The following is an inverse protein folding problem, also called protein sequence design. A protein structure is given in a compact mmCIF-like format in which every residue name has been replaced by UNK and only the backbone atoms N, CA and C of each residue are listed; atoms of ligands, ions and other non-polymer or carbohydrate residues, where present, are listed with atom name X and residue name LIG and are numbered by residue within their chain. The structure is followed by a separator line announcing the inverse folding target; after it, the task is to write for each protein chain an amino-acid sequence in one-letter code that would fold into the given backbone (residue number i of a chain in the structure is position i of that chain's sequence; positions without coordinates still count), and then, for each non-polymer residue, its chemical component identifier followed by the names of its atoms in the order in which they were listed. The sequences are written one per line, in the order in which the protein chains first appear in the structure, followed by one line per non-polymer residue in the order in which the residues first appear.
data_IF_208581316182
#
_entry.id   IF_208581316182
#
_cell.length_a   1.000
_cell.length_b   1.000
_cell.length_c   1.000
_cell.angle_alpha   90.00
_cell.angle_beta   90.00
_cell.angle_gamma   90.00
#
_symmetry.space_group_name_H-M   'P 1'
#
loop_
_entity.id
_entity.type
_entity.pdbx_description
1 polymer ?
#
# COMPACT_ATOMS: atom_id res chain seq x y z
N UNK A 1 -24.44 19.87 -19.96
CA UNK A 1 -22.99 20.63 -19.18
C UNK A 1 -23.98 19.83 -17.62
N UNK A 2 -25.26 19.78 -17.24
CA UNK A 2 -25.89 19.78 -16.20
C UNK A 2 -26.30 18.67 -15.43
N UNK A 3 -25.50 17.71 -15.99
CA UNK A 3 -25.62 15.96 -15.52
C UNK A 3 -24.70 15.77 -14.36
N UNK A 4 -23.64 16.66 -14.17
CA UNK A 4 -22.78 16.40 -13.09
C UNK A 4 -22.77 17.00 -11.89
N UNK A 5 -24.07 18.29 -11.81
CA UNK A 5 -23.97 19.13 -10.13
C UNK A 5 -25.03 17.85 -9.29
N UNK A 6 -25.77 17.30 -9.96
CA UNK A 6 -26.77 15.90 -9.11
C UNK A 6 -25.80 15.33 -8.67
N UNK A 7 -24.83 14.28 -9.41
CA UNK A 7 -24.29 13.40 -9.13
C UNK A 7 -22.98 13.80 -8.19
N UNK A 8 -22.32 14.91 -8.21
CA UNK A 8 -21.51 15.45 -7.44
C UNK A 8 -22.45 15.47 -5.94
N UNK A 9 -23.48 16.25 -5.67
CA UNK A 9 -24.26 16.14 -4.55
C UNK A 9 -24.76 15.29 -3.86
N UNK A 10 -24.95 13.58 -4.80
CA UNK A 10 -25.06 12.47 -4.61
C UNK A 10 -23.69 12.69 -3.69
N UNK A 11 -22.70 12.27 -4.23
CA UNK A 11 -21.84 11.89 -3.97
C UNK A 11 -21.31 12.36 -2.12
N UNK A 12 -21.12 13.93 -2.61
CA UNK A 12 -21.32 14.21 -1.30
C UNK A 12 -21.81 14.10 0.20
N UNK A 13 -23.17 13.59 0.01
CA UNK A 13 -24.02 13.07 0.64
C UNK A 13 -23.71 11.63 1.28
N UNK A 14 -23.12 10.68 0.12
CA UNK A 14 -22.51 9.55 0.44
C UNK A 14 -21.37 9.44 1.02
N UNK A 15 -20.49 9.96 1.11
CA UNK A 15 -19.14 10.67 1.52
C UNK A 15 -19.34 11.12 2.81
N UNK A 16 -20.05 12.76 3.44
CA UNK A 16 -20.49 12.70 4.81
C UNK A 16 -21.21 11.62 5.27
N UNK A 17 -21.90 10.87 4.68
CA UNK A 17 -22.82 9.56 5.95
C UNK A 17 -21.49 8.69 5.99
N UNK A 18 -20.55 8.00 5.38
CA UNK A 18 -19.45 7.36 5.45
C UNK A 18 -18.77 7.62 6.36
N UNK A 19 -18.53 9.34 6.31
CA UNK A 19 -17.31 9.93 7.32
C UNK A 19 -17.75 9.80 8.87
N UNK A 20 -19.23 10.40 8.62
CA UNK A 20 -19.78 10.30 10.02
C UNK A 20 -19.96 8.87 11.04
N UNK A 21 -19.96 7.95 10.27
CA UNK A 21 -20.37 7.10 10.72
C UNK A 21 -18.90 6.00 11.09
N UNK A 22 -18.19 6.86 10.22
CA UNK A 22 -16.24 5.98 10.66
C UNK A 22 -15.88 6.98 11.81
N UNK A 23 -16.06 7.88 12.16
CA UNK A 23 -16.02 9.03 13.44
C UNK A 23 -16.45 8.00 14.35
N UNK A 24 -17.99 7.66 14.56
CA UNK A 24 -18.53 7.05 15.72
C UNK A 24 -18.21 5.75 15.62
N UNK A 25 -17.84 4.80 14.63
CA UNK A 25 -17.26 3.41 15.22
C UNK A 25 -15.91 3.33 15.26
N UNK A 26 -14.86 4.73 15.36
CA UNK A 26 -13.53 4.45 15.40
C UNK A 26 -13.24 5.03 16.66
N UNK A 27 -14.02 6.37 16.74
CA UNK A 27 -13.91 7.51 17.84
C UNK A 27 -12.64 8.26 17.57
N UNK A 28 -12.34 8.12 16.39
CA UNK A 28 -11.28 9.04 15.71
C UNK A 28 -11.93 10.61 14.92
N UNK A 29 -11.28 11.77 15.54
CA UNK A 29 -11.96 13.01 15.00
C UNK A 29 -10.78 13.12 13.79
N UNK A 30 -11.42 12.99 12.32
CA UNK A 30 -10.39 13.55 11.36
C UNK A 30 -11.45 14.23 10.47
N UNK A 31 -10.47 15.25 9.77
CA UNK A 31 -10.91 16.15 8.73
C UNK A 31 -11.58 15.91 7.80
N UNK A 32 -13.12 16.25 6.65
CA UNK A 32 -13.45 15.95 5.73
C UNK A 32 -12.95 16.35 4.51
N UNK A 33 -12.76 15.60 3.56
CA UNK A 33 -12.63 16.56 2.22
C UNK A 33 -12.76 17.85 1.96
N UNK A 34 -11.56 18.66 1.59
CA UNK A 34 -11.79 20.33 1.41
C UNK A 34 -12.45 20.43 0.05
N UNK A 35 -12.69 19.25 -0.84
CA UNK A 35 -13.31 19.81 -2.41
C UNK A 35 -13.60 18.76 -2.52
N UNK A 36 -14.54 17.89 -3.80
CA UNK A 36 -14.94 17.07 -4.67
C UNK A 36 -14.59 17.37 -5.76
N UNK A 37 -13.83 16.85 -6.97
CA UNK A 37 -13.69 17.27 -8.30
C UNK A 37 -13.62 15.98 -8.94
N UNK A 38 -15.00 16.08 -10.10
CA UNK A 38 -15.15 15.10 -10.99
C UNK A 38 -14.48 15.24 -12.07
N UNK A 39 -13.91 14.67 -12.98
CA UNK A 39 -12.85 15.31 -13.96
C UNK A 39 -12.67 13.99 -14.70
N UNK A 40 -12.58 14.24 -16.22
CA UNK A 40 -12.48 13.32 -16.84
C UNK A 40 -10.75 12.50 -17.14
N UNK A 41 -11.46 11.44 -17.54
CA UNK A 41 -10.09 10.19 -17.68
C UNK A 41 -8.64 11.06 -18.21
N UNK A 42 -8.41 11.98 -18.97
CA UNK A 42 -7.34 12.06 -19.32
C UNK A 42 -6.75 13.44 -18.63
N UNK A 43 -7.57 13.72 -17.24
CA UNK A 43 -6.98 15.14 -16.64
C UNK A 43 -6.61 14.11 -15.57
N UNK A 44 -7.41 13.14 -14.70
CA UNK A 44 -7.11 12.29 -14.11
C UNK A 44 -5.48 11.80 -14.42
N UNK A 45 -5.45 10.93 -15.33
CA UNK A 45 -4.26 10.40 -15.40
C UNK A 45 -2.96 11.97 -15.85
N UNK A 46 -3.17 12.71 -16.23
CA UNK A 46 -2.84 14.12 -16.37
C UNK A 46 -1.99 14.25 -14.65
N UNK A 47 -3.40 14.95 -14.13
CA UNK A 47 -2.84 14.57 -12.36
C UNK A 47 -1.58 13.80 -11.52
N UNK A 48 -2.39 12.61 -11.85
CA UNK A 48 -1.50 11.18 -11.48
C UNK A 48 -0.33 10.85 -11.98
N UNK A 49 0.10 11.35 -13.31
CA UNK A 49 1.14 11.51 -13.83
C UNK A 49 2.40 12.25 -13.10
N UNK A 50 1.47 13.58 -12.95
CA UNK A 50 1.90 14.97 -12.33
C UNK A 50 2.41 14.71 -11.37
N UNK A 51 1.35 14.01 -10.11
CA UNK A 51 2.06 13.13 -8.78
C UNK A 51 3.06 12.81 -8.74
N UNK A 52 3.25 11.78 -9.52
CA UNK A 52 4.09 10.51 -9.99
C UNK A 52 5.41 11.45 -10.07
N UNK A 53 5.71 12.11 -11.29
CA UNK A 53 6.81 13.28 -11.22
C UNK A 53 7.09 13.90 -10.43
N UNK A 54 5.97 14.66 -9.53
CA UNK A 54 6.51 15.14 -8.46
C UNK A 54 7.14 14.39 -7.64
N UNK A 55 6.71 13.37 -7.19
CA UNK A 55 7.15 12.80 -5.78
C UNK A 55 8.85 12.17 -6.77
N UNK A 56 9.33 11.37 -7.68
CA UNK A 56 10.22 10.97 -8.54
C UNK A 56 11.07 12.52 -8.22
N UNK A 57 10.88 13.65 -8.67
CA UNK A 57 11.85 14.52 -8.51
C UNK A 57 12.14 14.73 -7.32
N UNK A 58 11.01 14.76 -6.11
CA UNK A 58 11.86 15.04 -4.53
C UNK A 58 12.58 13.96 -4.11
N UNK A 59 12.76 13.08 -4.91
CA UNK A 59 13.72 11.74 -4.74
C UNK A 59 14.79 11.38 -5.88
N UNK A 60 15.26 13.09 -6.51
CA UNK A 60 16.22 13.47 -7.62
C UNK A 60 16.09 12.72 -8.39
N UNK A 61 14.75 12.24 -8.61
CA UNK A 61 14.91 11.44 -10.02
C UNK A 61 14.32 12.28 -11.27
N UNK A 62 15.53 12.24 -12.43
CA UNK A 62 14.83 13.33 -13.27
C UNK A 62 14.53 12.41 -14.74
N UNK A 63 13.60 12.49 -15.57
CA UNK A 63 13.30 11.67 -16.90
C UNK A 63 13.14 12.91 -17.83
N UNK A 64 13.62 12.48 -18.44
CA UNK A 64 13.22 13.09 -20.50
C UNK A 64 12.14 12.96 -20.44
N UNK A 65 11.39 14.38 -20.97
CA UNK A 65 9.87 14.50 -21.70
C UNK A 65 9.54 13.61 -22.24
N UNK A 66 10.69 13.30 -23.39
CA UNK A 66 9.95 11.35 -23.70
C UNK A 66 9.86 10.19 -23.22
N UNK A 67 10.74 9.91 -21.97
CA UNK A 67 10.84 9.02 -21.03
C UNK A 67 9.07 9.24 -20.24
N UNK A 68 8.87 10.51 -20.03
CA UNK A 68 7.26 10.92 -18.83
C UNK A 68 6.57 10.62 -19.82
N UNK A 69 6.72 10.81 -21.72
CA UNK A 69 5.79 10.33 -22.80
C UNK A 69 5.38 8.60 -22.40
N UNK A 70 6.44 8.26 -22.51
CA UNK A 70 6.32 6.63 -22.57
C UNK A 70 5.79 5.75 -21.21
N UNK A 71 6.18 6.59 -19.87
CA UNK A 71 5.22 6.28 -18.91
C UNK A 71 4.28 6.61 -18.52
N UNK A 72 3.64 7.33 -19.28
CA UNK A 72 2.39 8.02 -19.31
C UNK A 72 1.61 7.25 -19.78
N UNK A 73 1.87 6.85 -21.66
CA UNK A 73 1.20 6.06 -22.37
C UNK A 73 1.26 4.46 -21.55
N UNK A 74 2.55 4.19 -20.82
CA UNK A 74 2.04 2.52 -20.34
C UNK A 74 1.23 2.52 -19.08
N UNK A 75 0.57 3.76 -18.45
CA UNK A 75 -0.01 3.63 -17.14
C UNK A 75 -1.30 3.78 -17.96
N UNK A 76 -1.39 4.76 -19.21
CA UNK A 76 -2.86 4.40 -19.60
C UNK A 76 -3.21 3.16 -20.40
N UNK A 77 -2.51 2.27 -21.08
CA UNK A 77 -2.75 1.29 -21.93
C UNK A 77 -2.48 0.32 -20.72
N UNK A 78 -2.38 0.66 -18.93
CA UNK A 78 -1.96 -0.96 -18.08
C UNK A 78 -3.12 -1.19 -17.35
N UNK A 79 -3.87 -1.89 -17.41
CA UNK A 79 -4.98 -2.57 -16.48
C UNK A 79 -4.79 -2.50 -14.79
N UNK A 80 -3.45 -2.65 -14.64
CA UNK A 80 -2.71 -3.14 -13.90
C UNK A 80 -2.67 -1.86 -12.82
N UNK A 81 -2.97 -0.55 -12.84
CA UNK A 81 -2.86 0.63 -12.30
C UNK A 81 -4.47 0.30 -11.49
N UNK A 82 -4.50 0.13 -10.39
CA UNK A 82 -5.53 -0.79 -9.42
C UNK A 82 -6.43 0.27 -10.26
N UNK A 83 -8.31 -0.80 -10.20
CA UNK A 83 -9.29 0.00 -10.07
C UNK A 83 -9.88 0.96 -9.45
N UNK A 84 -9.05 1.17 -7.88
CA UNK A 84 -9.46 2.81 -7.10
C UNK A 84 -8.79 3.78 -7.81
N UNK A 85 -7.56 3.82 -8.04
CA UNK A 85 -6.53 4.69 -8.79
C UNK A 85 -7.38 5.41 -10.08
N UNK A 86 -8.15 4.45 -10.88
CA UNK A 86 -8.52 5.18 -11.81
C UNK A 86 -10.38 5.35 -11.76
N UNK A 87 -10.94 5.16 -10.62
CA UNK A 87 -12.10 5.76 -10.21
C UNK A 87 -11.83 7.00 -9.50
N UNK A 88 -10.72 6.97 -8.23
CA UNK A 88 -10.64 8.09 -7.86
C UNK A 88 -9.52 7.98 -7.08
N UNK A 89 -8.84 9.03 -6.87
CA UNK A 89 -7.70 9.19 -5.82
C UNK A 89 -8.33 10.57 -4.95
N UNK A 90 -7.20 10.43 -3.41
CA UNK A 90 -6.99 11.66 -2.80
C UNK A 90 -5.83 12.03 -2.87
N UNK A 91 -5.97 13.55 -3.14
CA UNK A 91 -4.42 14.08 -3.30
C UNK A 91 -4.30 14.94 -1.62
N UNK A 92 -3.18 14.63 -0.66
CA UNK A 92 -3.33 15.32 0.69
C UNK A 92 -2.83 16.30 0.85
N UNK A 93 -2.24 17.65 -0.61
CA UNK A 93 -1.48 18.39 -0.42
C UNK A 93 -2.53 19.60 -0.65
N UNK A 94 -3.47 19.42 -1.57
CA UNK A 94 -4.78 20.48 -1.91
C UNK A 94 -6.22 19.92 -0.79
N UNK A 95 -5.73 18.55 -0.45
CA UNK A 95 -7.63 17.73 0.04
C UNK A 95 -8.22 17.62 -0.30
N UNK A 96 -7.91 17.65 -1.94
CA UNK A 96 -9.14 16.98 -2.94
C UNK A 96 -9.35 15.87 -3.30
N UNK A 97 -10.41 15.09 -3.19
CA UNK A 97 -10.42 13.86 -3.36
C UNK A 97 -11.45 14.36 -5.06
N UNK A 98 -10.27 13.73 -6.34
CA UNK A 98 -10.56 13.55 -7.29
C UNK A 98 -10.84 12.10 -8.10
N UNK A 99 -12.36 12.29 -8.71
CA UNK A 99 -13.13 11.31 -8.92
C UNK A 99 -13.23 11.32 -10.95
N UNK A 100 -13.09 10.14 -11.40
CA UNK A 100 -13.15 10.23 -12.64
C UNK A 100 -14.75 10.12 -13.25
N UNK A 101 -15.34 11.19 -13.97
CA UNK A 101 -16.75 11.06 -14.14
C UNK A 101 -16.76 9.61 -15.05
N UNK A 102 -16.21 9.18 -16.26
CA UNK A 102 -16.44 8.09 -17.24
C UNK A 102 -16.47 6.89 -16.22
N UNK A 103 -15.76 6.53 -14.81
CA UNK A 103 -16.14 5.46 -14.37
C UNK A 103 -17.34 5.60 -13.23
N UNK A 104 -17.93 6.86 -12.65
CA UNK A 104 -18.56 7.15 -12.00
C UNK A 104 -19.84 6.96 -12.28
N UNK A 105 -19.77 7.20 -13.98
CA UNK A 105 -21.14 6.85 -15.06
C UNK A 105 -21.51 5.45 -15.54
N UNK A 106 -19.98 4.92 -15.61
CA UNK A 106 -20.12 3.36 -15.56
C UNK A 106 -20.18 1.82 -14.87
N UNK A 107 -20.12 2.54 -13.96
CA UNK A 107 -19.58 1.61 -12.78
C UNK A 107 -20.40 2.16 -11.44
N UNK A 108 -21.67 2.75 -11.43
CA UNK A 108 -22.16 3.50 -10.40
C UNK A 108 -22.22 2.56 -8.84
N UNK A 109 -22.00 1.25 -9.09
CA UNK A 109 -22.33 0.47 -8.08
C UNK A 109 -20.48 0.17 -7.22
N UNK A 110 -19.72 0.86 -8.01
CA UNK A 110 -18.23 1.07 -7.32
C UNK A 110 -18.63 2.05 -6.65
N UNK A 111 -19.03 3.47 -6.15
CA UNK A 111 -19.09 4.59 -5.74
C UNK A 111 -18.82 4.37 -4.36
N UNK A 112 -19.54 3.67 -3.78
CA UNK A 112 -19.92 3.58 -1.79
C UNK A 112 -19.01 2.61 -1.83
N UNK A 113 -18.30 1.79 -2.35
CA UNK A 113 -16.87 1.27 -1.87
C UNK A 113 -15.70 2.32 -1.97
N UNK A 114 -15.39 2.97 -3.10
CA UNK A 114 -14.37 3.82 -3.72
C UNK A 114 -14.40 5.29 -2.56
N UNK A 115 -15.69 6.00 -2.26
CA UNK A 115 -15.63 6.64 -1.09
C UNK A 115 -15.25 6.05 0.38
N UNK A 116 -15.65 5.19 0.63
CA UNK A 116 -15.06 4.32 1.84
C UNK A 116 -13.74 3.99 2.04
N UNK A 117 -12.98 2.98 0.65
CA UNK A 117 -11.81 3.74 1.06
C UNK A 117 -11.04 4.79 0.96
N UNK A 118 -11.52 5.57 0.01
CA UNK A 118 -10.04 6.55 0.45
C UNK A 118 -10.71 7.81 1.37
N UNK A 119 -11.91 7.39 2.23
CA UNK A 119 -12.22 8.04 3.30
C UNK A 119 -11.27 7.34 4.70
N UNK A 120 -11.24 6.18 4.17
CA UNK A 120 -10.40 5.09 5.29
C UNK A 120 -8.84 5.30 4.91
N UNK A 121 -8.59 5.75 4.01
CA UNK A 121 -7.00 6.07 3.54
C UNK A 121 -6.72 7.75 4.72
N UNK A 122 -8.02 8.86 4.62
CA UNK A 122 -7.68 9.52 5.35
C UNK A 122 -7.64 9.52 6.38
N UNK A 123 -8.70 9.01 7.17
CA UNK A 123 -8.56 8.44 8.30
C UNK A 123 -7.06 7.77 8.96
N UNK A 124 -6.51 6.97 8.53
CA UNK A 124 -5.51 6.31 8.60
C UNK A 124 -3.93 7.30 8.42
N UNK A 125 -4.51 8.60 7.61
CA UNK A 125 -3.17 9.53 7.21
C UNK A 125 -3.57 10.33 8.43
N UNK A 126 -4.42 10.61 8.98
CA UNK A 126 -4.81 11.42 10.02
C UNK A 126 -4.70 10.78 11.32
N UNK A 127 -4.40 9.53 11.80
CA UNK A 127 -3.85 8.36 13.03
C UNK A 127 -2.75 8.67 13.06
N UNK A 128 -1.96 7.85 12.12
CA UNK A 128 -0.79 7.40 11.81
C UNK A 128 0.21 8.53 11.86
N UNK A 129 1.46 8.59 11.93
CA UNK A 129 2.59 9.01 11.98
C UNK A 129 2.98 8.46 10.11
N UNK A 130 3.14 9.37 9.29
CA UNK A 130 3.27 8.62 7.88
C UNK A 130 4.46 7.96 7.88
N UNK A 131 4.55 6.60 7.10
CA UNK A 131 5.53 5.42 6.85
C UNK A 131 6.70 6.47 6.00
N UNK A 132 7.91 6.27 6.64
CA UNK A 132 9.37 6.66 6.10
C UNK A 132 10.02 5.40 5.24
N UNK A 133 9.50 6.23 3.79
CA UNK A 133 9.62 5.06 2.88
C UNK A 133 10.84 5.25 2.47
N UNK A 134 11.49 3.92 2.22
CA UNK A 134 12.96 4.04 1.72
C UNK A 134 12.84 4.25 0.10
N UNK A 135 13.57 5.15 -0.71
CA UNK A 135 12.86 5.63 -2.14
C UNK A 135 13.89 4.55 -2.98
N UNK A 136 13.45 4.33 -3.78
CA UNK A 136 13.41 3.27 -4.94
C UNK A 136 15.13 3.57 -5.09
N UNK A 137 15.57 4.94 -5.47
CA UNK A 137 16.63 5.46 -5.53
C UNK A 137 17.78 5.03 -4.52
N UNK A 138 17.24 4.65 -3.24
CA UNK A 138 18.61 4.91 -2.18
C UNK A 138 18.95 3.22 -2.64
N UNK A 139 18.11 2.55 -2.47
CA UNK A 139 18.02 0.59 -3.21
C UNK A 139 19.78 1.16 -4.85
N UNK A 140 18.71 1.65 -5.20
CA UNK A 140 19.73 1.93 -6.91
C UNK A 140 21.33 2.34 -6.97
N UNK A 141 21.01 3.74 -5.59
CA UNK A 141 22.15 4.15 -5.48
C UNK A 141 23.11 3.17 -5.00
N UNK A 142 22.92 2.83 -3.38
CA UNK A 142 23.58 1.65 -3.27
C UNK A 142 23.84 0.32 -3.83
N UNK A 143 23.06 0.19 -4.62
CA UNK A 143 23.63 -1.03 -5.57
C UNK A 143 24.55 -0.33 -6.71
N UNK A 144 24.89 1.05 -7.18
CA UNK A 144 25.99 1.42 -7.99
C UNK A 144 27.06 1.58 -7.32
N UNK A 145 27.28 1.79 -5.92
CA UNK A 145 28.26 2.20 -4.63
C UNK A 145 28.67 0.86 -4.50
N UNK A 146 27.93 -0.11 -4.04
CA UNK A 146 28.59 -1.64 -3.86
C UNK A 146 29.40 -2.13 -5.21
N UNK A 147 28.94 -2.10 -6.49
CA UNK A 147 29.60 -1.95 -7.41
C UNK A 147 31.25 -1.52 -7.27
N UNK A 148 31.51 -0.53 -6.74
CA UNK A 148 32.56 0.39 -6.76
C UNK A 148 33.51 0.12 -5.06
N UNK A 149 32.96 -0.26 -4.82
CA UNK A 149 33.31 -0.79 -3.32
C UNK A 149 33.48 -2.04 -3.00
N UNK A 150 32.64 -2.98 -3.51
CA UNK A 150 32.44 -4.23 -3.53
C UNK A 150 32.06 -4.84 -1.90
N UNK A 151 31.31 -3.48 -0.95
CA UNK A 151 30.46 -3.38 -0.02
C UNK A 151 29.04 -4.16 -0.24
N UNK A 152 28.43 -5.32 0.15
CA UNK A 152 27.49 -5.67 -0.50
C UNK A 152 26.64 -5.44 0.78
N UNK A 153 26.76 -5.37 2.25
CA UNK A 153 26.23 -5.31 3.35
C UNK A 153 25.20 -4.41 3.39
N UNK A 154 25.73 -3.00 2.54
CA UNK A 154 25.34 -1.94 2.99
C UNK A 154 23.89 -2.12 1.90
N UNK A 155 23.95 -2.48 0.46
CA UNK A 155 22.93 -2.78 -0.23
C UNK A 155 21.63 -3.60 0.39
N UNK A 156 22.42 -5.16 0.75
CA UNK A 156 21.24 -5.68 1.79
C UNK A 156 20.12 -5.18 2.79
N UNK A 157 20.70 -4.36 3.33
CA UNK A 157 20.00 -3.70 4.21
C UNK A 157 19.39 -2.66 3.35
N UNK A 158 19.91 -1.80 3.01
CA UNK A 158 18.54 -0.83 2.24
C UNK A 158 17.43 -1.82 1.67
N UNK A 159 17.82 -2.81 0.76
CA UNK A 159 17.06 -4.05 -0.16
C UNK A 159 16.17 -4.04 1.23
N UNK A 160 16.47 -4.58 2.70
CA UNK A 160 15.67 -5.47 3.11
C UNK A 160 14.79 -4.25 3.97
N UNK A 161 15.25 -3.14 4.51
CA UNK A 161 14.27 -1.89 4.32
C UNK A 161 13.55 -1.25 3.48
N UNK A 162 13.30 -1.38 2.08
CA UNK A 162 12.77 -1.07 1.03
C UNK A 162 11.98 -2.40 1.19
N UNK A 163 12.00 -3.47 1.61
CA UNK A 163 11.01 -4.98 1.26
C UNK A 163 9.81 -4.79 2.49
N UNK A 164 10.40 -4.33 3.65
CA UNK A 164 9.67 -3.51 5.16
C UNK A 164 9.00 -2.54 4.99
N UNK A 165 9.50 -1.51 3.94
CA UNK A 165 8.36 -1.14 3.51
C UNK A 165 7.07 -1.00 2.59
N UNK A 166 7.59 -2.08 1.46
CA UNK A 166 6.80 -2.51 0.89
C UNK A 166 5.54 -3.73 1.91
N UNK A 167 6.01 -4.28 2.54
CA UNK A 167 5.10 -4.81 3.18
C UNK A 167 3.93 -4.57 4.08
N UNK A 168 4.67 -3.19 4.79
CA UNK A 168 3.96 -1.68 5.58
C UNK A 168 3.06 -1.32 4.30
N UNK A 169 3.16 -0.77 3.39
CA UNK A 169 2.28 -0.83 2.38
C UNK A 169 1.25 -1.25 2.07
N UNK A 170 1.22 -2.41 1.82
CA UNK A 170 0.61 -3.62 1.61
C UNK A 170 -0.64 -3.54 2.78
N UNK A 171 -0.20 -3.54 3.83
CA UNK A 171 -0.97 -3.98 4.98
C UNK A 171 -1.60 -2.79 5.22
N UNK A 172 -1.26 -1.61 5.04
CA UNK A 172 -2.30 0.14 4.35
C UNK A 172 -2.68 -0.11 4.41
N UNK A 173 -2.97 -0.34 2.73
CA UNK A 173 -3.86 -0.71 1.63
C UNK A 173 -4.96 -1.59 2.34
N UNK A 174 -4.94 -2.50 2.90
CA UNK A 174 -5.25 -4.02 3.53
C UNK A 174 -6.53 -3.51 4.92
N UNK A 175 -5.82 -2.53 5.31
CA UNK A 175 -6.61 -1.36 6.96
C UNK A 175 -7.53 -0.57 6.30
N UNK A 176 -7.51 0.14 4.86
CA UNK A 176 -8.29 0.96 4.02
C UNK A 176 -9.54 0.17 3.76
N UNK A 177 -9.15 -1.01 2.98
CA UNK A 177 -10.52 -2.66 2.71
C UNK A 177 -11.22 -2.35 4.09
N UNK A 178 -10.47 -2.79 4.96
CA UNK A 178 -10.66 -3.86 6.57
C UNK A 178 -12.21 -2.56 7.07
N UNK A 179 -11.10 -1.51 7.14
CA UNK A 179 -12.05 -0.15 7.51
C UNK A 179 -13.35 0.47 6.93
N UNK A 180 -13.14 0.53 5.77
CA UNK A 180 -14.08 0.94 4.56
C UNK A 180 -15.31 -0.19 4.75
N UNK A 181 -14.83 -1.66 4.88
CA UNK A 181 -16.11 -3.03 4.52
C UNK A 181 -16.37 -3.00 6.31
N UNK A 182 -16.29 -2.53 6.90
CA UNK A 182 -16.51 -2.54 8.70
C UNK A 182 -17.32 -1.70 8.43
N UNK A 183 -16.95 -0.11 8.24
CA UNK A 183 -18.49 0.92 8.63
C UNK A 183 -19.32 1.00 7.54
N UNK A 184 -19.23 0.39 6.01
CA UNK A 184 -20.23 -0.21 5.17
C UNK A 184 -21.14 -1.30 6.02
N UNK A 185 -20.76 -2.26 6.62
CA UNK A 185 -21.64 -3.36 7.39
C UNK A 185 -22.18 -2.12 8.14
N UNK A 186 -21.18 -1.73 9.19
CA UNK A 186 -22.55 -0.83 10.44
C UNK A 186 -23.29 0.26 9.77
N UNK A 187 -23.56 0.33 8.10
CA UNK A 187 -24.21 0.94 7.71
C UNK A 187 -25.69 0.33 6.92
N UNK A 188 -25.69 -0.82 6.96
CA UNK A 188 -26.87 -1.84 6.61
C UNK A 188 -26.35 -2.44 5.08
N UNK A 189 -25.02 -2.13 4.40
CA UNK A 189 -24.43 -2.44 3.40
C UNK A 189 -24.29 -4.18 3.07
N UNK A 190 -24.90 -5.01 4.07
CA UNK A 190 -24.31 -6.56 4.33
C UNK A 190 -23.85 -7.00 3.04
N UNK A 191 -24.64 -7.05 1.72
CA UNK A 191 -24.54 -7.58 0.62
C UNK A 191 -24.11 -7.14 -0.12
N UNK A 192 -23.58 -5.82 -0.23
CA UNK A 192 -22.38 -5.26 -0.92
C UNK A 192 -20.89 -5.94 -0.35
N UNK A 193 -20.97 -5.63 1.02
CA UNK A 193 -19.74 -6.24 1.60
C UNK A 193 -19.38 -7.37 1.68
N UNK A 194 -20.47 -8.78 1.35
CA UNK A 194 -19.88 -10.03 1.54
C UNK A 194 -19.39 -9.65 0.14
N UNK A 195 -20.30 -9.51 -1.09
CA UNK A 195 -19.51 -9.58 -2.61
C UNK A 195 -17.79 -8.82 -2.44
N UNK A 196 -17.68 -7.63 -2.19
CA UNK A 196 -16.27 -7.43 -2.02
C UNK A 196 -15.60 -8.12 -1.32
N UNK A 197 -15.67 -8.98 0.22
CA UNK A 197 -15.13 -9.59 1.03
C UNK A 197 -14.67 -10.85 -0.28
N UNK A 198 -15.65 -11.35 -0.97
CA UNK A 198 -15.30 -12.51 -1.52
C UNK A 198 -14.24 -12.15 -2.88
N UNK A 199 -14.52 -11.11 -3.17
CA UNK A 199 -13.54 -10.24 -4.96
C UNK A 199 -12.36 -10.40 -3.92
N UNK A 200 -12.10 -9.91 -2.64
CA UNK A 200 -10.86 -9.60 -2.01
C UNK A 200 -9.72 -10.75 -2.00
N UNK A 201 -10.55 -11.67 -1.37
CA UNK A 201 -10.45 -13.39 -0.77
C UNK A 201 -9.84 -13.64 -2.27
N UNK A 202 -10.61 -14.05 -2.93
CA UNK A 202 -10.34 -14.40 -4.58
C UNK A 202 -9.11 -13.77 -5.47
N UNK A 203 -8.62 -12.42 -4.86
CA UNK A 203 -7.79 -11.81 -5.54
C UNK A 203 -6.35 -12.17 -4.73
N UNK A 204 -6.45 -12.11 -3.43
CA UNK A 204 -5.54 -12.27 -2.50
C UNK A 204 -5.07 -13.80 -2.57
N UNK A 205 -6.09 -15.59 -2.91
CA UNK A 205 -5.57 -16.27 -2.99
C UNK A 205 -4.55 -16.68 -4.62
N UNK A 206 -5.11 -15.67 -5.59
CA UNK A 206 -4.63 -15.93 -6.63
C UNK A 206 -3.01 -14.96 -6.88
N UNK A 207 -2.86 -13.64 -5.44
CA UNK A 207 -1.67 -12.94 -5.84
C UNK A 207 -0.49 -13.28 -4.73
N UNK A 208 -1.06 -14.06 -3.69
CA UNK A 208 -0.61 -14.85 -2.42
C UNK A 208 1.30 -14.87 -2.84
N UNK A 209 1.60 -15.05 -3.53
CA UNK A 209 3.13 -16.11 -4.31
C UNK A 209 3.59 -15.15 -4.23
N UNK A 210 3.05 -14.10 -4.91
CA UNK A 210 3.98 -12.90 -5.16
C UNK A 210 4.80 -12.47 -3.70
N UNK A 211 3.88 -12.32 -2.76
CA UNK A 211 4.80 -11.36 -1.58
C UNK A 211 5.71 -12.77 -0.86
N UNK A 212 5.68 -14.01 -1.48
CA UNK A 212 6.76 -14.76 -1.24
C UNK A 212 7.76 -15.05 -1.87
N UNK A 213 8.03 -14.46 -3.09
CA UNK A 213 8.86 -14.06 -4.08
C UNK A 213 10.04 -13.05 -3.54
N UNK A 214 8.88 -11.98 -2.95
CA UNK A 214 10.18 -10.93 -2.71
C UNK A 214 10.35 -11.36 -0.78
N UNK A 215 9.54 -12.18 -0.18
CA UNK A 215 10.32 -12.51 1.05
C UNK A 215 11.53 -13.27 0.85
N UNK A 216 11.33 -14.55 -0.59
CA UNK A 216 12.85 -14.92 -0.67
C UNK A 216 13.81 -14.50 -0.90
N UNK A 217 13.92 -13.18 -1.30
CA UNK A 217 14.79 -12.05 -1.89
C UNK A 217 15.62 -11.53 -0.25
N UNK A 218 14.36 -11.46 0.24
CA UNK A 218 15.36 -11.06 2.16
C UNK A 218 15.94 -12.03 2.64
N UNK A 219 15.43 -13.46 2.17
CA UNK A 219 16.03 -14.24 2.89
C UNK A 219 17.44 -14.88 2.45
N UNK A 220 17.12 -14.47 0.78
CA UNK A 220 18.51 -14.43 -0.08
C UNK A 220 19.88 -13.84 0.63
N UNK A 221 19.40 -12.52 0.73
CA UNK A 221 20.16 -11.63 1.61
C UNK A 221 20.84 -11.51 2.42
N UNK A 222 19.96 -12.58 3.65
CA UNK A 222 20.66 -12.61 5.18
C UNK A 222 21.17 -13.58 5.05
N UNK A 223 20.95 -14.61 3.94
CA UNK A 223 21.91 -16.13 3.96
C UNK A 223 23.54 -15.20 3.47
N UNK A 224 23.23 -14.73 2.68
CA UNK A 224 24.76 -14.33 2.32
C UNK A 224 25.17 -13.53 3.48
N UNK A 225 24.94 -12.31 3.77
CA UNK A 225 25.32 -11.65 5.15
C UNK A 225 25.65 -12.64 6.23
N UNK A 226 24.85 -13.72 6.34
CA UNK A 226 25.24 -15.37 7.57
C UNK A 226 27.03 -15.68 6.52
N UNK A 227 26.98 -15.97 5.49
CA UNK A 227 28.01 -16.74 4.68
C UNK A 227 29.09 -15.54 4.75
N UNK A 228 29.28 -14.53 4.54
CA UNK A 228 30.14 -13.67 4.77
C UNK A 228 30.73 -13.40 6.09
N UNK A 229 29.90 -13.48 7.07
CA UNK A 229 30.60 -13.79 8.37
C UNK A 229 31.05 -14.65 8.53
N UNK A 230 30.64 -15.77 8.38
CA UNK A 230 31.12 -17.14 8.61
C UNK A 230 32.66 -17.67 7.62
N UNK A 231 32.76 -17.01 6.34
CA UNK A 231 33.89 -16.69 5.46
C UNK A 231 34.82 -16.38 6.27
N UNK A 232 34.52 -15.05 6.54
CA UNK A 232 35.71 -14.51 7.26
C UNK A 232 35.95 -15.61 8.81
N UNK A 233 35.53 -16.15 9.07
CA UNK A 233 36.10 -17.00 10.15
C UNK A 233 36.37 -18.73 9.58
N UNK A 234 36.24 -18.69 8.15
CA UNK A 234 36.37 -19.93 7.44
C UNK A 234 36.24 -20.09 6.10
N UNK A 235 37.48 -20.89 5.62
CA UNK A 235 37.44 -21.55 4.51
C UNK A 235 35.84 -22.06 3.09
N UNK A 236 35.12 -21.31 3.51
CA UNK A 236 33.58 -21.33 2.54
C UNK A 236 33.56 -20.80 1.17
N UNK A 237 33.82 -20.74 0.15
CA UNK A 237 33.75 -20.52 -1.14
C UNK A 237 32.07 -19.78 -0.89
N UNK A 238 31.66 -18.48 -0.73
CA UNK A 238 30.12 -17.74 -0.81
C UNK A 238 29.79 -18.30 -2.57
N UNK A 239 28.87 -19.04 -2.95
CA UNK A 239 28.44 -18.49 -4.06
C UNK A 239 27.93 -17.09 -4.21
N UNK A 240 28.49 -16.78 -5.16
CA UNK A 240 28.43 -15.47 -5.90
C UNK A 240 26.54 -15.31 -5.84
N UNK A 241 26.08 -14.70 -5.40
CA UNK A 241 24.47 -14.08 -5.68
C UNK A 241 24.52 -12.95 -6.84
N UNK A 242 24.07 -13.18 -7.79
CA UNK A 242 23.54 -12.05 -8.86
C UNK A 242 22.80 -10.91 -8.60
N UNK A 243 23.51 -10.02 -7.69
CA UNK A 243 22.86 -8.42 -7.13
C UNK A 243 22.54 -8.13 -8.00
N UNK A 244 22.52 -7.85 -9.22
CA UNK A 244 21.78 -7.06 -10.11
C UNK A 244 20.06 -7.91 -10.57
N UNK A 245 20.29 -8.69 -10.66
CA UNK A 245 18.99 -9.83 -10.53
C UNK A 245 18.27 -9.61 -9.53
N UNK A 246 18.72 -9.75 -8.47
CA UNK A 246 18.14 -9.57 -7.03
C UNK A 246 16.95 -7.98 -7.13
N UNK A 247 18.09 -7.12 -7.19
CA UNK A 247 17.86 -5.67 -7.22
C UNK A 247 16.40 -5.52 -8.11
N UNK A 248 17.11 -5.90 -9.25
CA UNK A 248 15.67 -5.88 -10.76
C UNK A 248 14.75 -6.88 -10.27
N UNK A 249 14.74 -8.02 -9.61
CA UNK A 249 13.57 -8.81 -9.36
C UNK A 249 12.55 -8.36 -8.59
N UNK A 250 13.37 -7.86 -7.12
CA UNK A 250 12.62 -6.91 -6.13
C UNK A 250 11.48 -5.87 -6.73
N UNK A 251 12.62 -4.59 -7.74
CA UNK A 251 12.18 -4.03 -8.19
C UNK A 251 10.56 -4.20 -8.97
N UNK A 252 10.87 -4.94 -9.86
CA UNK A 252 9.74 -5.21 -10.69
C UNK A 252 8.72 -6.18 -9.80
N UNK A 253 8.67 -6.52 -8.81
CA UNK A 253 7.74 -7.61 -8.21
C UNK A 253 7.17 -6.18 -7.38
N UNK A 254 7.77 -5.08 -6.49
CA UNK A 254 7.02 -4.15 -6.17
C UNK A 254 5.85 -3.34 -6.84
N UNK A 255 6.34 -2.99 -8.54
CA UNK A 255 5.59 -2.47 -9.34
C UNK A 255 4.36 -3.14 -9.26
N UNK A 256 4.32 -4.51 -9.93
CA UNK A 256 3.15 -5.33 -9.82
C UNK A 256 2.39 -5.46 -8.58
N UNK A 257 3.14 -5.60 -7.26
CA UNK A 257 2.52 -5.54 -6.06
C UNK A 257 1.28 -4.30 -5.65
N UNK A 258 2.02 -3.19 -5.95
CA UNK A 258 1.41 -2.18 -5.91
C UNK A 258 0.09 -1.36 -6.06
N UNK A 259 -0.50 -2.05 -7.33
CA UNK A 259 -1.49 -2.61 -7.81
C UNK A 259 -2.47 -3.55 -7.40
N UNK A 260 -2.14 -4.58 -6.47
CA UNK A 260 -2.96 -5.58 -5.75
C UNK A 260 -2.85 -5.45 -4.18
N UNK A 261 -2.50 -4.39 -3.77
CA UNK A 261 -1.97 -4.45 -2.60
C UNK A 261 -2.73 -4.52 -1.61
N UNK A 262 -4.29 -4.01 -2.18
CA UNK A 262 -5.15 -4.07 -1.50
C UNK A 262 -5.73 -5.40 -1.10
N UNK A 263 -5.87 -6.53 -1.96
CA UNK A 263 -6.09 -7.77 -2.18
C UNK A 263 -5.27 -8.86 -1.22
N UNK A 264 -3.93 -8.51 -1.37
CA UNK A 264 -2.87 -8.99 -0.44
C UNK A 264 -2.68 -8.76 1.20
N UNK A 265 -3.15 -7.36 1.42
CA UNK A 265 -3.27 -6.91 2.86
C UNK A 265 -4.60 -7.04 3.67
N UNK A 266 -5.76 -7.02 3.02
CA UNK A 266 -6.95 -6.99 3.84
C UNK A 266 -6.67 -8.52 4.32
N UNK A 267 -6.80 -9.34 4.26
CA UNK A 267 -7.10 -10.71 5.23
C UNK A 267 -6.31 -10.27 6.51
N UNK A 268 -5.00 -9.81 6.61
CA UNK A 268 -4.29 -9.62 7.53
C UNK A 268 -4.32 -8.40 8.40
N UNK A 269 -5.25 -7.51 7.81
CA UNK A 269 -5.63 -5.95 7.97
C UNK A 269 -7.17 -6.49 9.28
N UNK A 270 -8.20 -7.05 8.31
CA UNK A 270 -9.08 -7.74 8.76
C UNK A 270 -8.95 -8.25 10.38
N UNK A 271 -8.21 -9.45 9.95
CA UNK A 271 -7.60 -10.00 11.24
C UNK A 271 -7.47 -8.96 12.12
N UNK A 272 -6.31 -8.45 12.30
CA UNK A 272 -5.74 -7.32 13.25
C UNK A 272 -6.73 -6.37 13.76
N UNK A 273 -7.89 -6.09 12.94
CA UNK A 273 -8.76 -4.77 13.11
C UNK A 273 -9.80 -5.50 14.12
N UNK A 274 -10.40 -6.57 13.48
CA UNK A 274 -11.41 -7.90 14.18
C UNK A 274 -11.16 -7.89 16.00
N UNK A 275 -9.66 -8.43 16.14
CA UNK A 275 -8.98 -8.02 17.17
C UNK A 275 -8.30 -7.54 18.24
N UNK A 276 -7.88 -6.73 17.46
CA UNK A 276 -7.03 -5.22 18.60
C UNK A 276 -7.39 -4.17 17.97
N UNK A 277 -8.48 -3.58 16.97
CA UNK A 277 -9.30 -2.33 16.57
C UNK A 277 -8.09 -1.42 15.97
N UNK A 278 -8.65 -0.35 15.98
CA UNK A 278 -7.69 0.42 15.22
C UNK A 278 -6.42 0.80 15.90
N UNK A 279 -6.32 0.78 17.12
CA UNK A 279 -4.99 0.89 17.85
C UNK A 279 -3.70 -0.62 17.57
N UNK A 280 -4.21 -1.94 17.33
CA UNK A 280 -3.37 -2.86 16.83
C UNK A 280 -3.12 -2.66 15.03
N UNK A 281 -4.16 -1.96 14.59
CA UNK A 281 -3.01 -1.00 13.22
C UNK A 281 -2.13 -0.32 13.46
N UNK A 282 -2.41 1.00 14.04
CA UNK A 282 -1.54 1.40 14.65
C UNK A 282 -0.16 0.98 15.10
N UNK A 283 -0.24 -0.15 16.28
CA UNK A 283 0.57 -1.18 16.67
C UNK A 283 1.69 -1.01 15.43
N UNK A 284 0.59 -2.46 14.37
CA UNK A 284 1.94 -2.81 13.53
C UNK A 284 2.37 -1.86 12.81
N UNK A 285 1.50 -1.28 12.25
CA UNK A 285 2.42 -0.32 11.71
C UNK A 285 3.80 0.68 11.76
N UNK A 286 3.61 1.14 13.55
CA UNK A 286 4.22 1.87 13.90
C UNK A 286 6.07 0.91 14.97
N UNK A 287 5.13 0.10 15.73
CA UNK A 287 5.99 -0.68 16.76
C UNK A 287 6.20 -1.77 16.19
N UNK A 288 5.33 -2.54 15.09
CA UNK A 288 5.95 -4.32 15.74
C UNK A 288 6.78 -4.91 14.60
N UNK A 289 7.61 -5.92 14.59
CA UNK A 289 8.57 -6.40 13.90
C UNK A 289 8.38 -6.68 12.67
N UNK A 290 8.91 -6.72 11.54
CA UNK A 290 8.75 -7.08 10.18
C UNK A 290 7.56 -7.42 9.84
N UNK A 291 6.63 -7.46 8.93
CA UNK A 291 5.94 -8.04 8.03
C UNK A 291 6.63 -9.27 7.11
N UNK A 292 6.05 -9.80 7.31
CA UNK A 292 6.45 -11.38 6.13
C UNK A 292 5.26 -11.63 5.70
N UNK A 293 5.47 -12.38 4.31
CA UNK A 293 4.67 -13.08 3.53
C UNK A 293 3.96 -14.57 4.28
N UNK A 294 4.61 -14.84 5.34
CA UNK A 294 3.52 -16.03 5.84
C UNK A 294 2.57 -15.32 6.22
N UNK A 295 2.82 -14.22 7.34
CA UNK A 295 1.42 -13.39 8.16
C UNK A 295 0.25 -12.91 7.11
N UNK A 296 0.12 -12.50 5.84
CA UNK A 296 -0.34 -12.25 4.75
C UNK A 296 -1.20 -13.46 4.68
N UNK A 297 -0.46 -14.67 4.49
CA UNK A 297 -0.80 -15.71 4.04
C UNK A 297 -1.58 -16.32 5.01
N UNK A 298 -1.36 -16.70 5.94
CA UNK A 298 -1.73 -17.04 7.75
C UNK A 298 -2.06 -16.13 9.06
N UNK A 299 -2.92 -15.02 8.75
CA UNK A 299 -3.05 -13.69 10.08
C UNK A 299 -3.00 -14.48 11.33
N UNK A 300 -3.58 -15.66 11.48
CA UNK A 300 -3.38 -16.08 13.02
C UNK A 300 -2.24 -15.90 13.61
N UNK A 301 -0.93 -16.57 12.88
CA UNK A 301 0.30 -16.77 13.48
C UNK A 301 0.81 -15.39 13.59
N UNK A 302 0.48 -14.14 13.10
CA UNK A 302 0.62 -12.68 13.26
C UNK A 302 0.17 -12.57 14.66
N UNK A 303 -1.17 -12.72 14.85
CA UNK A 303 -2.10 -12.65 15.70
C UNK A 303 -1.06 -13.00 17.16
N UNK A 304 -1.22 -14.43 17.02
CA UNK A 304 -0.27 -14.95 18.23
C UNK A 304 1.05 -14.09 18.64
N UNK A 305 1.93 -13.74 17.67
CA UNK A 305 2.99 -13.09 18.23
C UNK A 305 2.91 -11.49 17.98
N UNK A 306 1.50 -10.83 17.84
CA UNK A 306 1.09 -9.79 18.28
C UNK A 306 0.89 -9.38 19.84
N UNK A 307 0.34 -10.51 20.56
CA UNK A 307 -0.57 -10.74 21.47
C UNK A 307 0.78 -10.60 22.29
N UNK A 308 1.92 -11.52 22.20
CA UNK A 308 2.94 -11.68 22.85
C UNK A 308 3.89 -10.44 23.39
N UNK A 309 3.58 -9.40 22.30
CA UNK A 309 4.20 -7.78 22.01
C UNK A 309 3.16 -7.27 23.10
N UNK A 310 2.09 -7.35 22.87
CA UNK A 310 1.19 -7.07 23.41
C UNK A 310 1.14 -6.62 25.70
N UNK A 311 1.35 -7.92 25.57
CA UNK A 311 1.92 -8.63 26.79
C UNK A 311 3.06 -7.44 27.63
N UNK A 312 4.16 -7.31 27.11
CA UNK A 312 5.05 -7.63 27.30
C UNK A 312 5.51 -5.67 27.14
N UNK A 313 4.79 -5.21 26.40
CA UNK A 313 4.35 -3.64 26.41
C UNK A 313 3.85 -3.39 27.54
N UNK A 314 2.82 -4.31 27.82
CA UNK A 314 1.67 -3.76 29.21
C UNK A 314 2.61 -3.96 30.75
N UNK A 315 3.41 -5.02 30.94
CA UNK A 315 4.37 -5.57 31.73
C UNK A 315 4.86 -4.65 32.01
N UNK A 316 5.78 -3.61 30.97
CA UNK A 316 6.32 -2.42 31.09
C UNK A 316 6.03 -1.04 31.60
N UNK A 317 4.73 -0.81 31.28
CA UNK A 317 4.39 0.24 32.05
C UNK A 317 3.94 0.27 33.33
#
# INVERSE_FOLDING_TARGET
MNDIEPIKEQINQTLKNIHRKMVESFNINFTYFKDIKIIKQPELLKKLTQRMRNNLRKNGMTYSDTQWKQISEALSRNPVTGFFENFAFYNPKDEVLYMNEKMIKNHPEKLIPVCAHELSEKLLSAYLSPPREAPVQTVTKAYIETKKTNNTEKLYELLNTYIDTIFKSIFKEGCCEAIALQTLRSMDYETLVTSLERELQIGHSKCIDLLFDIDNARRRGDRVKRDQVRSRYGRRRVQAIDEEKLVKDVLRSAQVIKGISYYLGYPLAKAVLEKHGIEGIKLVLEKCPPLRAQYFANPQTYLAQLEKITTVIEQRR
#
